data_IF_926592043688
#
_entry.id   IF_926592043688
#
_cell.length_a   1.000
_cell.length_b   1.000
_cell.length_c   1.000
_cell.angle_alpha   90.00
_cell.angle_beta   90.00
_cell.angle_gamma   90.00
#
_symmetry.space_group_name_H-M   'P 1'
#
loop_
_entity.id
_entity.type
_entity.pdbx_description
1 polymer ?
#
# COMPACT_ATOMS: atom_id res chain seq x y z
N UNK A 1 -84.08 14.53 -41.29
CA UNK A 1 -83.96 13.81 -42.26
C UNK A 1 -82.34 14.00 -43.52
N UNK A 2 -82.25 13.19 -43.27
CA UNK A 2 -80.64 13.16 -43.96
C UNK A 2 -80.75 13.79 -45.19
N UNK A 3 -79.21 14.49 -45.03
CA UNK A 3 -78.58 14.71 -46.36
C UNK A 3 -76.98 14.80 -46.03
N UNK A 4 -76.26 14.02 -46.91
CA UNK A 4 -74.96 13.58 -46.24
C UNK A 4 -73.74 14.63 -47.41
N UNK A 5 -72.71 15.13 -46.21
CA UNK A 5 -71.96 15.66 -46.63
C UNK A 5 -70.46 14.63 -46.83
N UNK A 6 -70.02 14.61 -47.86
CA UNK A 6 -68.85 13.94 -47.90
C UNK A 6 -67.64 14.68 -47.96
N UNK A 7 -66.76 14.88 -46.73
CA UNK A 7 -65.77 15.65 -46.57
C UNK A 7 -64.82 14.54 -47.01
N UNK A 8 -63.70 15.08 -47.85
CA UNK A 8 -62.81 13.98 -48.05
C UNK A 8 -61.69 14.37 -47.45
N UNK A 9 -61.34 14.09 -46.73
CA UNK A 9 -59.64 14.81 -45.63
C UNK A 9 -58.84 13.96 -45.78
N UNK A 10 -57.66 14.68 -46.61
CA UNK A 10 -56.69 14.31 -46.97
C UNK A 10 -55.50 14.54 -45.87
N UNK A 11 -55.04 13.41 -45.32
CA UNK A 11 -54.12 13.20 -44.32
C UNK A 11 -53.18 13.28 -44.89
N UNK A 12 -52.63 14.74 -44.37
CA UNK A 12 -51.02 15.10 -45.08
C UNK A 12 -50.26 14.41 -44.15
N UNK A 13 -49.22 13.32 -44.03
CA UNK A 13 -48.45 12.55 -43.32
C UNK A 13 -47.16 13.52 -43.54
N UNK A 14 -46.87 14.48 -42.70
CA UNK A 14 -45.08 14.95 -42.54
C UNK A 14 -44.51 14.23 -42.08
N UNK A 15 -43.41 13.51 -42.85
CA UNK A 15 -42.34 12.95 -43.05
C UNK A 15 -41.13 13.66 -42.40
N UNK A 16 -40.31 13.78 -41.52
CA UNK A 16 -39.36 14.11 -41.11
C UNK A 16 -38.14 13.86 -41.88
N UNK A 17 -38.08 15.31 -42.65
CA UNK A 17 -36.94 15.26 -43.48
C UNK A 17 -35.26 15.42 -42.99
N UNK A 18 -34.83 14.51 -42.80
CA UNK A 18 -33.69 13.94 -42.37
C UNK A 18 -32.33 14.75 -43.22
N UNK A 19 -32.37 15.79 -43.26
CA UNK A 19 -31.50 16.74 -44.21
C UNK A 19 -29.91 15.96 -43.91
N UNK A 20 -29.18 15.38 -45.17
CA UNK A 20 -27.93 15.47 -45.57
C UNK A 20 -27.13 16.33 -45.51
N UNK A 21 -26.57 17.23 -44.23
CA UNK A 21 -25.98 17.69 -43.88
C UNK A 21 -24.56 17.07 -44.78
N UNK A 22 -24.00 17.65 -46.23
CA UNK A 22 -22.67 17.48 -46.88
C UNK A 22 -21.46 17.59 -46.31
N UNK A 23 -20.76 16.47 -45.74
CA UNK A 23 -19.28 16.35 -44.55
C UNK A 23 -18.46 17.47 -45.36
N UNK A 24 -18.41 18.80 -44.79
CA UNK A 24 -17.41 19.82 -45.43
C UNK A 24 -16.00 19.02 -45.44
N UNK A 25 -15.28 19.50 -46.60
CA UNK A 25 -13.95 18.93 -46.66
C UNK A 25 -13.02 19.63 -45.88
N UNK A 26 -12.62 19.03 -45.17
CA UNK A 26 -11.29 19.55 -43.75
C UNK A 26 -10.26 19.61 -44.34
N UNK A 27 -9.60 20.87 -44.42
CA UNK A 27 -8.21 21.18 -44.85
C UNK A 27 -7.29 21.81 -44.16
N UNK A 28 -6.63 22.92 -44.55
CA UNK A 28 -5.63 23.70 -43.86
C UNK A 28 -6.45 25.11 -44.31
N UNK A 29 -7.02 25.41 -44.85
CA UNK A 29 -7.45 26.54 -45.62
C UNK A 29 -8.77 27.33 -44.50
N UNK A 30 -9.69 26.28 -44.07
CA UNK A 30 -10.79 26.12 -43.54
C UNK A 30 -10.71 25.82 -41.72
N UNK A 31 -9.86 24.90 -41.28
CA UNK A 31 -9.64 24.50 -40.30
C UNK A 31 -8.39 24.52 -39.57
N UNK A 32 -8.46 24.76 -37.94
CA UNK A 32 -7.17 24.79 -37.32
C UNK A 32 -7.09 22.91 -37.19
N UNK A 33 -6.24 22.68 -37.86
CA UNK A 33 -5.22 21.54 -38.08
C UNK A 33 -4.96 21.39 -36.56
N UNK A 34 -4.25 21.49 -36.36
CA UNK A 34 -3.20 21.96 -34.66
C UNK A 34 -4.14 21.73 -33.70
N UNK A 35 -5.04 22.14 -33.57
CA UNK A 35 -6.25 21.61 -32.62
C UNK A 35 -7.50 20.54 -32.18
N UNK A 36 -6.97 19.86 -33.66
CA UNK A 36 -8.09 18.76 -33.80
C UNK A 36 -7.51 17.71 -32.45
N UNK A 37 -8.44 17.34 -31.93
CA UNK A 37 -8.30 16.40 -30.68
C UNK A 37 -7.51 15.49 -31.07
N UNK A 38 -6.71 14.98 -30.19
CA UNK A 38 -5.57 13.98 -30.22
C UNK A 38 -6.62 12.51 -30.22
N UNK A 39 -6.04 11.23 -30.74
CA UNK A 39 -7.34 10.24 -30.76
C UNK A 39 -6.52 9.70 -28.82
N UNK A 40 -6.32 9.82 -28.04
CA UNK A 40 -5.59 9.14 -27.25
C UNK A 40 -6.32 7.69 -26.66
N UNK A 41 -5.22 7.12 -26.07
CA UNK A 41 -6.45 5.96 -25.69
C UNK A 41 -6.60 5.41 -24.75
N UNK A 42 -5.20 6.39 -23.52
CA UNK A 42 -6.01 6.70 -22.15
C UNK A 42 -6.52 8.06 -22.16
N UNK A 43 -6.57 8.43 -21.04
CA UNK A 43 -7.17 10.18 -19.98
C UNK A 43 -5.57 11.04 -20.70
N UNK A 44 -5.77 12.27 -21.20
CA UNK A 44 -4.81 13.08 -21.54
C UNK A 44 -5.25 14.65 -20.82
N UNK A 45 -4.54 15.20 -20.67
CA UNK A 45 -4.86 17.07 -19.95
C UNK A 45 -5.36 16.70 -18.33
N UNK A 46 -6.36 17.88 -18.79
CA UNK A 46 -6.45 18.59 -16.84
C UNK A 46 -7.12 17.03 -15.64
N UNK A 47 -6.89 16.99 -14.65
CA UNK A 47 -6.51 16.52 -13.74
C UNK A 47 -7.03 17.41 -12.28
N UNK A 48 -7.73 16.98 -12.04
CA UNK A 48 -8.78 17.91 -10.31
C UNK A 48 -7.70 17.00 -8.95
N UNK A 49 -8.01 17.29 -8.25
CA UNK A 49 -7.52 16.75 -6.47
C UNK A 49 -8.63 15.72 -6.29
N UNK A 50 -10.38 16.25 -6.66
CA UNK A 50 -11.51 15.94 -6.44
C UNK A 50 -11.72 14.45 -7.33
N UNK A 51 -11.08 14.27 -8.53
CA UNK A 51 -10.95 13.05 -8.87
C UNK A 51 -9.67 12.09 -8.69
N UNK A 52 -8.76 12.59 -8.58
CA UNK A 52 -7.74 11.66 -7.49
C UNK A 52 -8.36 11.12 -6.78
N UNK A 53 -8.91 11.93 -5.87
CA UNK A 53 -9.37 11.71 -4.48
C UNK A 53 -10.95 10.46 -4.44
N UNK A 54 -11.70 10.58 -5.43
CA UNK A 54 -12.44 9.85 -5.89
C UNK A 54 -11.96 8.45 -6.13
N UNK A 55 -10.75 8.42 -7.34
CA UNK A 55 -10.09 6.94 -7.28
C UNK A 55 -9.29 6.69 -6.05
N UNK A 56 -8.46 7.22 -5.32
CA UNK A 56 -7.58 6.87 -4.27
C UNK A 56 -9.39 6.05 -3.36
N UNK A 57 -9.97 6.64 -3.08
CA UNK A 57 -11.10 6.26 -2.05
C UNK A 57 -12.07 5.52 -2.62
N UNK A 58 -11.81 5.45 -3.51
CA UNK A 58 -12.43 3.86 -4.46
C UNK A 58 -11.32 2.65 -4.17
N UNK A 59 -9.98 3.00 -4.45
CA UNK A 59 -9.41 1.86 -3.66
C UNK A 59 -9.12 1.65 -2.48
N UNK A 60 -9.96 3.17 -1.67
CA UNK A 60 -9.33 2.56 -0.21
C UNK A 60 -10.76 1.77 0.33
N UNK A 61 -12.01 2.15 0.24
CA UNK A 61 -13.31 1.00 0.81
C UNK A 61 -13.05 -0.46 0.15
N UNK A 62 -12.16 -0.46 -1.45
CA UNK A 62 -11.74 -2.16 -1.74
C UNK A 62 -10.72 -2.68 -0.50
N UNK A 63 -9.45 -1.89 -0.23
CA UNK A 63 -8.82 -2.92 0.99
C UNK A 63 -9.14 -2.72 1.88
N UNK A 64 -10.09 -1.87 2.57
CA UNK A 64 -10.60 -1.79 3.88
C UNK A 64 -11.76 -3.11 4.13
N UNK A 65 -12.12 -3.15 3.35
CA UNK A 65 -13.44 -4.54 3.64
C UNK A 65 -12.54 -6.25 3.25
N UNK A 66 -11.57 -5.67 2.59
CA UNK A 66 -10.41 -6.88 1.84
C UNK A 66 -9.59 -7.42 2.78
N UNK A 67 -9.56 -6.27 4.39
CA UNK A 67 -7.99 -6.17 5.14
C UNK A 67 -9.21 -6.69 6.69
N UNK A 68 -9.30 -7.57 6.76
CA UNK A 68 -10.45 -7.70 8.20
C UNK A 68 -9.30 -7.68 9.75
N UNK A 69 -9.50 -6.87 10.43
CA UNK A 69 -8.62 -7.06 11.76
C UNK A 69 -9.53 -7.91 12.84
N UNK A 70 -9.49 -8.72 12.75
CA UNK A 70 -10.45 -10.15 13.66
C UNK A 70 -9.48 -11.16 13.83
N UNK A 71 -9.68 -11.98 14.52
CA UNK A 71 -9.20 -13.31 14.82
C UNK A 71 -10.69 -14.15 14.68
N UNK A 72 -10.10 -15.62 14.52
CA UNK A 72 -11.09 -16.61 13.85
C UNK A 72 -10.86 -18.12 13.89
N UNK A 73 -11.36 -19.04 14.26
CA UNK A 73 -11.13 -20.19 14.24
C UNK A 73 -10.95 -20.67 12.85
N UNK A 74 -9.68 -21.22 12.43
CA UNK A 74 -9.46 -21.91 10.98
C UNK A 74 -9.95 -22.74 10.59
N UNK A 75 -10.65 -23.12 11.11
CA UNK A 75 -11.64 -24.39 11.03
C UNK A 75 -12.86 -24.16 10.39
N UNK A 76 -13.49 -23.26 11.13
CA UNK A 76 -14.99 -22.92 10.67
C UNK A 76 -15.19 -21.24 10.39
N UNK A 77 -13.86 -20.40 10.42
CA UNK A 77 -14.17 -19.52 10.66
C UNK A 77 -14.89 -18.38 11.37
N UNK A 78 -15.32 -19.20 12.85
CA UNK A 78 -15.85 -18.34 13.52
C UNK A 78 -14.78 -17.06 14.47
N UNK A 79 -15.83 -16.07 14.60
CA UNK A 79 -14.69 -15.09 14.93
C UNK A 79 -14.42 -15.09 16.69
N UNK A 80 -13.07 -15.36 16.88
CA UNK A 80 -12.52 -15.81 18.47
C UNK A 80 -12.52 -14.30 18.88
N UNK A 81 -13.45 -14.23 20.34
CA UNK A 81 -13.06 -13.12 20.74
C UNK A 81 -12.06 -12.85 22.33
N UNK A 82 -12.37 -13.90 22.56
CA UNK A 82 -11.63 -14.40 24.01
C UNK A 82 -10.07 -14.74 23.85
N UNK A 83 -9.03 -13.81 23.71
CA UNK A 83 -7.80 -14.29 23.45
C UNK A 83 -6.60 -14.93 24.50
N UNK A 84 -7.59 -14.69 26.06
CA UNK A 84 -6.97 -15.65 26.62
C UNK A 84 -7.04 -17.13 26.82
N UNK A 85 -8.06 -17.59 25.82
CA UNK A 85 -8.17 -18.79 25.96
C UNK A 85 -8.21 -19.41 24.47
N UNK A 86 -7.36 -19.26 23.86
CA UNK A 86 -7.69 -19.42 22.21
C UNK A 86 -6.33 -20.64 21.96
N UNK A 87 -6.31 -21.78 21.37
CA UNK A 87 -5.34 -22.46 21.50
C UNK A 87 -4.38 -22.24 19.82
N UNK A 88 -3.97 -23.21 19.00
CA UNK A 88 -3.27 -23.27 17.46
C UNK A 88 -4.48 -23.17 16.46
N UNK A 89 -5.64 -23.48 16.73
CA UNK A 89 -7.14 -22.95 15.97
C UNK A 89 -7.07 -21.41 15.65
N UNK A 90 -6.67 -20.80 15.90
CA UNK A 90 -6.89 -19.54 16.09
C UNK A 90 -6.06 -18.83 14.68
N UNK A 91 -6.25 -18.10 14.20
CA UNK A 91 -5.95 -17.63 12.90
C UNK A 91 -6.15 -15.54 12.79
N UNK A 92 -5.38 -14.90 12.00
CA UNK A 92 -5.91 -13.69 11.65
C UNK A 92 -6.80 -14.10 10.63
N UNK A 93 -7.83 -13.79 10.57
CA UNK A 93 -9.05 -13.61 8.99
C UNK A 93 -8.97 -13.34 8.04
N UNK A 94 -9.01 -13.86 7.20
CA UNK A 94 -8.12 -13.84 5.65
C UNK A 94 -8.88 -13.28 4.82
N UNK A 95 -8.57 -11.81 4.46
CA UNK A 95 -8.68 -11.51 3.14
C UNK A 95 -8.04 -11.15 2.31
N UNK A 96 -8.42 -10.81 1.34
CA UNK A 96 -7.21 -10.29 -0.15
C UNK A 96 -5.92 -10.25 0.12
N UNK A 97 -5.92 -9.73 1.46
CA UNK A 97 -4.52 -8.84 1.64
C UNK A 97 -4.03 -9.03 2.91
N UNK A 98 -2.31 -9.78 3.26
CA UNK A 98 -2.33 -9.61 4.66
C UNK A 98 -1.57 -8.51 5.38
N UNK A 99 -2.17 -8.62 6.35
CA UNK A 99 -2.32 -6.82 7.41
C UNK A 99 -0.39 -6.82 7.27
N UNK A 100 0.32 -7.81 7.85
CA UNK A 100 1.63 -6.99 8.30
C UNK A 100 2.48 -7.75 6.95
N UNK A 101 2.57 -8.02 5.86
CA UNK A 101 3.46 -7.94 4.77
C UNK A 101 4.38 -6.84 4.45
N UNK A 102 4.96 -6.76 4.20
CA UNK A 102 6.23 -5.48 3.79
C UNK A 102 4.81 -4.86 2.40
N UNK A 103 3.90 -5.53 1.85
CA UNK A 103 3.03 -4.03 0.51
C UNK A 103 2.04 -3.44 1.40
N UNK A 104 1.67 -4.39 2.67
CA UNK A 104 1.00 -3.35 3.59
C UNK A 104 1.79 -2.48 4.70
N UNK A 105 3.27 -2.52 4.72
CA UNK A 105 3.70 -1.84 4.97
C UNK A 105 3.89 -0.58 4.50
N UNK A 106 3.57 -0.90 3.45
CA UNK A 106 3.74 0.68 2.30
C UNK A 106 2.58 1.49 2.02
N UNK A 107 1.46 0.26 2.62
CA UNK A 107 -0.07 0.75 2.32
C UNK A 107 -0.80 1.76 3.83
N UNK A 108 0.48 1.58 4.76
CA UNK A 108 -0.13 2.11 6.01
C UNK A 108 0.95 3.41 5.89
N UNK A 109 1.86 3.28 5.13
CA UNK A 109 2.57 4.65 4.77
C UNK A 109 1.86 5.64 4.21
N UNK A 110 1.35 4.97 3.21
CA UNK A 110 0.54 5.78 1.87
C UNK A 110 -0.88 6.54 2.79
N UNK A 111 -1.48 5.85 3.69
CA UNK A 111 -2.47 5.97 4.56
C UNK A 111 -2.53 7.31 5.11
N UNK A 112 -1.06 7.04 5.90
CA UNK A 112 -0.41 8.04 6.83
C UNK A 112 -0.64 9.31 6.19
N UNK A 113 -0.11 9.17 4.53
CA UNK A 113 0.08 10.87 3.94
C UNK A 113 -1.15 10.98 3.45
N UNK A 114 -1.84 10.23 2.69
CA UNK A 114 -3.29 10.58 2.62
C UNK A 114 -4.17 11.20 3.23
N UNK A 115 -4.25 10.74 4.65
CA UNK A 115 -4.66 11.88 5.62
C UNK A 115 -4.29 12.99 5.73
N UNK A 116 -2.73 13.53 5.89
CA UNK A 116 -2.19 14.61 5.86
C UNK A 116 -2.58 15.64 4.73
N UNK A 117 -2.13 14.78 3.34
CA UNK A 117 -2.88 16.20 2.74
C UNK A 117 -4.13 16.06 1.67
N UNK A 118 -5.29 15.14 2.25
CA UNK A 118 -6.48 15.47 2.20
C UNK A 118 -7.21 15.59 2.82
N UNK A 119 -6.71 15.65 4.53
CA UNK A 119 -7.67 16.08 5.72
C UNK A 119 -8.68 14.48 5.40
N UNK A 120 -8.75 13.76 4.95
CA UNK A 120 -9.48 12.32 5.38
C UNK A 120 -9.44 11.80 6.50
N UNK A 121 -9.46 11.69 7.40
CA UNK A 121 -9.11 10.98 9.07
C UNK A 121 -9.59 9.40 8.84
N UNK A 122 -10.29 9.18 7.58
CA UNK A 122 -10.58 7.46 7.56
C UNK A 122 -9.53 6.74 7.23
N UNK A 123 -8.72 7.24 6.36
CA UNK A 123 -7.11 6.97 6.06
C UNK A 123 -6.22 6.24 7.38
N UNK A 124 -6.30 7.43 8.42
CA UNK A 124 -5.29 7.29 9.39
C UNK A 124 -5.74 6.37 10.66
N UNK A 125 -7.79 6.30 10.53
CA UNK A 125 -8.27 5.66 11.69
C UNK A 125 -7.96 4.08 11.15
N UNK A 126 -8.23 3.69 9.75
CA UNK A 126 -8.01 2.25 9.10
C UNK A 126 -6.51 1.91 9.85
N UNK A 127 -5.42 2.79 9.77
CA UNK A 127 -4.13 2.33 9.90
C UNK A 127 -3.93 2.27 11.68
N UNK A 128 -4.74 3.25 12.43
CA UNK A 128 -4.58 3.28 13.82
C UNK A 128 -5.77 2.01 14.48
N UNK A 129 -6.66 1.49 13.29
CA UNK A 129 -7.05 -0.06 13.76
C UNK A 129 -6.35 -0.99 13.53
N UNK A 130 -5.67 -1.21 12.45
CA UNK A 130 -4.85 -2.70 12.50
C UNK A 130 -3.84 -2.47 13.15
N UNK A 131 -3.27 -1.32 13.48
CA UNK A 131 -1.80 -0.94 14.44
C UNK A 131 -2.54 -1.71 15.68
N UNK A 132 -3.25 -0.98 16.06
CA UNK A 132 -4.14 -1.45 18.31
C UNK A 132 -4.58 -3.20 18.00
N UNK A 133 -4.63 -3.45 16.89
CA UNK A 133 -5.20 -4.87 16.71
C UNK A 133 -4.09 -6.05 16.61
N UNK A 134 -3.19 -5.69 15.68
CA UNK A 134 -1.51 -6.37 15.94
C UNK A 134 -1.40 -6.60 17.27
N UNK A 135 -1.26 -5.15 17.97
CA UNK A 135 -0.51 -4.81 19.15
C UNK A 135 -1.15 -5.59 20.23
N UNK A 136 -2.89 -5.72 20.54
CA UNK A 136 -3.34 -6.54 21.00
C UNK A 136 -3.20 -7.87 20.75
N UNK A 137 -3.39 -8.55 19.79
CA UNK A 137 -3.09 -9.54 19.62
C UNK A 137 -1.85 -10.59 19.72
N UNK A 138 -0.98 -9.92 18.99
CA UNK A 138 0.54 -10.56 19.21
C UNK A 138 0.96 -11.09 19.93
N UNK A 139 0.78 -10.23 21.48
CA UNK A 139 0.97 -11.13 22.55
C UNK A 139 0.29 -12.68 22.73
N UNK A 140 -1.34 -12.75 22.57
CA UNK A 140 -1.67 -14.23 22.59
C UNK A 140 -1.37 -15.00 22.18
N UNK A 141 -0.55 -14.18 20.39
CA UNK A 141 0.04 -15.23 19.66
C UNK A 141 1.17 -16.18 20.18
N UNK A 142 1.95 -15.26 20.58
CA UNK A 142 3.31 -15.55 21.30
C UNK A 142 2.84 -16.71 22.22
N UNK A 143 2.18 -16.24 22.77
CA UNK A 143 1.77 -17.37 24.15
C UNK A 143 1.45 -18.69 23.68
N UNK A 144 0.46 -18.56 22.42
CA UNK A 144 0.27 -19.71 21.89
C UNK A 144 1.37 -20.73 21.22
N UNK A 145 2.33 -19.88 20.23
CA UNK A 145 3.60 -20.54 20.37
C UNK A 145 4.51 -21.10 21.20
N UNK A 146 4.72 -20.38 22.11
CA UNK A 146 5.45 -20.82 23.08
C UNK A 146 4.63 -22.08 24.12
N UNK A 147 3.33 -22.27 24.33
CA UNK A 147 2.50 -23.17 25.34
C UNK A 147 2.37 -24.29 23.58
N UNK A 148 2.36 -23.80 22.52
CA UNK A 148 2.31 -25.39 21.63
C UNK A 148 2.66 -25.70 20.69
N UNK A 149 4.12 -25.03 20.27
CA UNK A 149 5.07 -25.19 19.50
C UNK A 149 4.62 -24.10 17.81
N UNK A 150 3.86 -24.05 17.30
CA UNK A 150 3.15 -23.62 16.39
C UNK A 150 2.13 -22.31 16.66
N UNK A 151 1.82 -21.59 15.50
CA UNK A 151 1.01 -20.77 15.44
C UNK A 151 1.07 -20.30 14.13
N UNK A 152 0.05 -18.95 14.07
CA UNK A 152 -0.75 -18.98 12.88
C UNK A 152 1.09 -18.08 11.80
N UNK A 153 1.17 -18.54 10.54
CA UNK A 153 2.27 -18.15 9.87
C UNK A 153 2.39 -16.66 9.86
N UNK A 154 1.30 -16.13 9.36
CA UNK A 154 1.29 -14.40 9.61
C UNK A 154 1.78 -14.00 11.04
N UNK A 155 1.64 -14.54 12.28
CA UNK A 155 2.24 -13.97 13.73
C UNK A 155 3.49 -14.21 13.59
N UNK A 156 3.70 -15.52 12.63
CA UNK A 156 5.69 -15.12 12.95
C UNK A 156 5.97 -14.49 12.04
N UNK A 157 5.30 -14.09 11.17
CA UNK A 157 6.21 -12.68 10.27
C UNK A 157 6.32 -11.89 11.34
N UNK A 158 5.42 -11.51 11.93
CA UNK A 158 5.25 -10.19 13.00
C UNK A 158 6.29 -10.38 14.22
N UNK A 159 6.61 -11.58 14.89
CA UNK A 159 7.13 -11.80 16.01
C UNK A 159 8.24 -12.87 16.02
N UNK A 160 8.65 -13.42 15.06
CA UNK A 160 9.96 -13.80 14.36
C UNK A 160 10.37 -13.42 12.76
N UNK A 161 11.07 -12.25 12.78
CA UNK A 161 10.74 -12.10 11.67
C UNK A 161 12.27 -12.63 10.86
N UNK A 162 12.16 -13.08 9.60
CA UNK A 162 13.83 -13.63 9.20
C UNK A 162 14.25 -12.97 7.97
N UNK A 163 13.71 -11.82 7.45
CA UNK A 163 14.19 -10.78 6.39
C UNK A 163 13.21 -9.45 6.54
N UNK A 164 14.55 -8.32 6.01
CA UNK A 164 13.99 -7.06 6.05
C UNK A 164 12.60 -7.10 5.66
N UNK A 165 11.68 -8.03 4.79
CA UNK A 165 10.43 -8.37 3.81
C UNK A 165 9.80 -8.04 5.15
N UNK A 166 9.93 -8.80 6.26
CA UNK A 166 9.16 -9.38 7.24
C UNK A 166 9.31 -8.23 8.30
N UNK A 167 9.98 -6.75 7.99
CA UNK A 167 10.13 -5.89 9.37
C UNK A 167 9.90 -4.76 8.13
N UNK A 168 10.66 -4.19 8.15
CA UNK A 168 11.12 -3.03 7.73
C UNK A 168 9.67 -1.85 7.19
N UNK A 169 9.25 -2.22 5.98
CA UNK A 169 7.83 -1.57 5.63
C UNK A 169 7.33 -1.24 6.75
N UNK A 170 6.52 -2.14 7.67
CA UNK A 170 5.66 -2.29 8.79
C UNK A 170 6.15 -1.22 9.79
N UNK A 171 7.70 -1.49 10.67
CA UNK A 171 8.42 -0.89 11.39
C UNK A 171 8.13 0.68 11.15
N UNK A 172 8.54 0.88 9.92
CA UNK A 172 8.92 2.28 9.14
C UNK A 172 7.20 2.82 9.80
N UNK A 173 5.85 2.37 9.07
CA UNK A 173 5.08 3.15 9.28
C UNK A 173 4.12 2.89 10.49
N UNK A 174 4.51 1.97 11.85
CA UNK A 174 4.30 2.33 13.08
C UNK A 174 5.01 3.36 13.76
N UNK A 175 6.29 3.63 13.26
CA UNK A 175 7.37 4.64 14.25
C UNK A 175 6.57 5.90 13.52
N UNK A 176 6.06 5.96 12.36
CA UNK A 176 5.17 7.11 11.87
C UNK A 176 4.57 7.65 12.44
N UNK A 177 3.10 6.86 12.90
CA UNK A 177 2.39 7.02 13.21
C UNK A 177 2.11 7.36 14.70
N UNK A 178 3.22 6.40 15.78
CA UNK A 178 3.75 6.40 16.69
C UNK A 178 3.93 7.98 17.30
N UNK A 179 4.73 8.19 16.39
CA UNK A 179 5.38 9.45 16.82
C UNK A 179 4.15 10.79 16.66
N UNK A 180 3.20 10.92 15.76
CA UNK A 180 1.63 11.70 15.34
C UNK A 180 0.75 11.46 16.42
N UNK A 181 0.94 9.87 17.00
CA UNK A 181 -0.40 9.50 18.74
C UNK A 181 0.91 9.15 19.41
N UNK A 182 1.30 9.32 20.65
CA UNK A 182 1.57 8.85 21.56
C UNK A 182 0.61 7.73 22.32
N UNK A 183 -0.57 7.86 22.27
CA UNK A 183 -1.25 6.60 22.95
C UNK A 183 -1.58 5.53 21.91
N UNK A 184 -0.83 5.00 20.83
CA UNK A 184 -0.38 3.79 20.04
C UNK A 184 0.53 3.10 20.51
N UNK A 185 -0.24 2.11 21.12
CA UNK A 185 0.70 1.21 21.40
C UNK A 185 1.27 -0.02 21.13
N UNK A 186 2.23 0.59 19.80
CA UNK A 186 2.95 -0.69 19.07
C UNK A 186 4.74 -0.42 19.23
N UNK A 187 5.13 0.32 20.72
CA UNK A 187 6.29 -0.05 20.85
C UNK A 187 7.15 -1.28 20.53
N UNK A 188 6.17 -2.17 21.54
CA UNK A 188 6.93 -3.44 21.96
C UNK A 188 7.23 -4.51 20.37
N UNK A 189 5.96 -3.68 19.29
CA UNK A 189 6.02 -4.50 17.42
C UNK A 189 7.30 -3.69 17.46
N UNK A 190 7.39 -2.36 17.41
CA UNK A 190 8.30 -1.64 16.58
C UNK A 190 10.30 -2.06 17.28
N UNK A 191 10.10 -2.52 18.71
CA UNK A 191 11.14 -2.98 19.40
C UNK A 191 11.70 -4.53 18.42
N UNK A 192 10.85 -5.12 18.95
CA UNK A 192 10.95 -6.33 17.77
C UNK A 192 11.89 -6.57 16.86
N UNK A 193 10.87 -5.26 15.59
CA UNK A 193 10.95 -5.17 13.82
C UNK A 193 12.62 -4.86 14.25
N UNK A 194 12.73 -3.89 15.03
CA UNK A 194 14.17 -2.93 14.84
C UNK A 194 15.26 -3.59 15.32
N UNK A 195 15.33 -4.21 16.39
CA UNK A 195 16.03 -5.42 16.53
C UNK A 195 16.58 -6.61 15.77
N UNK A 196 15.60 -6.88 15.02
CA UNK A 196 15.63 -7.76 14.28
C UNK A 196 16.54 -7.09 13.09
N UNK A 197 16.14 -5.89 12.13
CA UNK A 197 16.68 -5.28 11.73
C UNK A 197 18.16 -4.74 11.61
N UNK A 198 18.34 -4.46 12.46
CA UNK A 198 19.83 -3.36 12.62
C UNK A 198 20.62 -4.50 13.52
N UNK A 199 20.11 -5.73 14.37
CA UNK A 199 21.40 -6.46 14.98
C UNK A 199 21.16 -7.91 14.34
N UNK A 200 20.13 -8.17 13.50
CA UNK A 200 19.63 -9.98 12.94
C UNK A 200 19.99 -10.10 11.70
N UNK A 201 19.81 -9.15 11.08
CA UNK A 201 19.94 -9.14 9.57
C UNK A 201 21.38 -9.24 9.00
N UNK A 202 21.11 -10.06 7.97
CA UNK A 202 22.59 -10.20 7.51
C UNK A 202 23.08 -9.36 6.21
N UNK A 203 24.36 -9.06 6.83
CA UNK A 203 25.27 -8.10 5.98
C UNK A 203 26.43 -8.16 5.25
N UNK A 204 27.06 -7.67 4.50
CA UNK A 204 28.06 -7.68 3.77
C UNK A 204 29.15 -7.13 4.67
N UNK A 205 30.32 -7.50 4.70
CA UNK A 205 31.64 -7.25 5.69
C UNK A 205 31.64 -5.44 6.24
N UNK A 206 31.36 -5.15 4.79
CA UNK A 206 31.10 -3.64 4.88
C UNK A 206 29.97 -2.90 5.88
N UNK A 207 29.18 -3.92 6.13
CA UNK A 207 27.81 -3.65 7.07
C UNK A 207 26.43 -3.54 5.97
N UNK A 208 26.44 -3.22 4.74
CA UNK A 208 25.64 -3.22 3.87
C UNK A 208 24.32 -4.04 4.05
N UNK A 209 23.04 -4.63 4.19
CA UNK A 209 22.46 -4.90 4.41
C UNK A 209 22.03 -6.48 2.96
N UNK A 210 22.11 -7.35 3.44
CA UNK A 210 22.65 -8.10 2.40
C UNK A 210 21.86 -9.74 2.36
N UNK A 211 21.37 -10.61 1.45
CA UNK A 211 20.67 -11.56 1.35
C UNK A 211 21.64 -12.75 1.34
N UNK A 212 21.76 -14.33 1.66
CA UNK A 212 22.00 -15.47 0.69
C UNK A 212 21.27 -16.31 -0.14
N UNK A 213 20.60 -15.53 -1.31
CA UNK A 213 19.95 -15.79 -2.03
C UNK A 213 19.52 -14.54 -2.84
N UNK A 214 19.24 -15.10 -4.52
CA UNK A 214 19.79 -17.00 -4.72
C UNK A 214 21.60 -17.13 -4.53
N UNK A 215 22.37 -16.24 -4.25
CA UNK A 215 23.50 -16.46 -4.65
C UNK A 215 23.83 -15.89 -2.59
N UNK A 216 25.45 -16.38 -2.34
CA UNK A 216 25.53 -15.34 -1.49
C UNK A 216 26.25 -14.07 -1.48
N UNK A 217 26.08 -13.35 -0.52
CA UNK A 217 26.76 -12.00 -0.77
C UNK A 217 26.02 -10.94 -1.17
N UNK A 218 24.49 -11.06 -1.77
CA UNK A 218 23.47 -10.86 -2.60
C UNK A 218 23.11 -9.58 -2.35
N UNK A 219 23.18 -8.02 -2.85
CA UNK A 219 22.51 -7.35 -2.92
C UNK A 219 21.42 -7.29 -3.34
N UNK A 220 20.31 -6.73 -2.87
CA UNK A 220 18.73 -6.71 -3.58
C UNK A 220 18.41 -4.96 -3.50
N UNK A 221 17.86 -4.38 -4.97
CA UNK A 221 17.73 -3.17 -4.91
C UNK A 221 16.63 -2.54 -4.37
N UNK A 222 15.37 -3.80 -3.56
CA UNK A 222 14.49 -3.91 -2.48
C UNK A 222 14.95 -3.19 -1.36
N UNK A 223 16.29 -4.08 -0.73
CA UNK A 223 16.59 -4.06 0.47
C UNK A 223 17.09 -2.37 1.33
N UNK A 224 17.46 -1.54 -0.08
CA UNK A 224 16.87 -0.04 0.01
C UNK A 224 16.02 0.62 0.80
N UNK A 225 14.89 -0.11 0.34
CA UNK A 225 13.51 0.53 0.90
C UNK A 225 13.09 -0.20 1.77
N UNK A 226 13.79 -1.64 2.14
CA UNK A 226 13.14 -2.38 3.06
C UNK A 226 14.20 -2.11 4.43
N UNK A 227 15.07 -1.69 4.81
CA UNK A 227 15.79 -1.49 5.08
C UNK A 227 16.26 0.07 5.82
N UNK A 228 16.53 0.95 5.09
CA UNK A 228 17.06 1.97 5.45
C UNK A 228 16.03 3.10 5.75
N UNK A 229 15.09 3.22 5.66
CA UNK A 229 13.71 3.87 6.01
C UNK A 229 13.23 3.78 7.59
N UNK A 230 13.67 2.52 7.72
CA UNK A 230 13.01 1.93 9.10
C UNK A 230 14.05 2.69 10.23
N UNK A 231 15.63 2.48 9.80
CA UNK A 231 16.28 2.89 10.54
C UNK A 231 16.72 4.66 10.34
N UNK A 232 16.39 4.77 9.52
CA UNK A 232 15.88 6.89 9.19
C UNK A 232 15.12 6.99 10.35
N UNK A 233 13.68 6.23 10.34
CA UNK A 233 12.50 6.98 11.46
C UNK A 233 12.80 6.40 12.90
N UNK A 234 13.86 5.20 13.07
CA UNK A 234 14.15 5.09 14.39
C UNK A 234 15.07 6.41 15.00
N UNK A 235 15.45 7.36 14.07
CA UNK A 235 16.37 8.22 14.34
C UNK A 235 15.56 9.31 15.01
N UNK A 236 14.45 9.14 14.66
CA UNK A 236 13.25 10.55 15.15
C UNK A 236 12.80 9.66 16.45
N UNK A 237 12.38 8.32 16.52
CA UNK A 237 11.98 7.68 17.63
C UNK A 237 12.66 7.11 18.77
N UNK A 238 14.27 6.65 18.85
CA UNK A 238 15.07 7.08 19.67
C UNK A 238 16.26 8.22 19.42
N UNK A 239 15.43 8.72 20.51
CA UNK A 239 16.17 10.52 20.50
C UNK A 239 17.90 10.28 20.94
N UNK A 240 18.21 9.23 21.68
CA UNK A 240 19.72 8.63 22.06
C UNK A 240 20.55 8.45 21.23
N UNK A 241 20.27 7.69 20.79
CA UNK A 241 20.77 7.59 19.19
C UNK A 241 20.58 7.48 17.73
N UNK A 242 19.70 8.87 17.94
CA UNK A 242 19.24 9.92 16.50
C UNK A 242 20.77 10.12 15.47
N UNK A 243 22.10 10.29 16.22
CA UNK A 243 23.32 10.37 14.96
C UNK A 243 23.35 9.54 14.66
N UNK A 244 23.67 8.19 15.38
CA UNK A 244 24.10 6.78 14.94
C UNK A 244 22.99 6.36 13.52
N UNK A 245 21.62 6.29 14.01
CA UNK A 245 20.75 5.76 12.85
C UNK A 245 20.68 6.77 11.65
N UNK A 246 21.08 7.59 12.37
CA UNK A 246 21.05 9.02 10.80
C UNK A 246 22.56 8.54 9.89
N UNK A 247 23.77 8.48 10.58
CA UNK A 247 24.82 8.00 10.02
C UNK A 247 24.95 6.56 9.28
N UNK A 248 24.45 5.53 9.95
CA UNK A 248 23.70 4.15 9.69
C UNK A 248 23.10 4.67 8.17
N UNK A 249 22.07 5.00 8.11
CA UNK A 249 21.09 5.27 7.15
C UNK A 249 21.88 5.79 5.75
N UNK A 250 22.70 6.32 6.26
CA UNK A 250 23.13 7.32 4.86
C UNK A 250 24.35 6.34 4.66
N UNK A 251 25.04 5.93 5.42
CA UNK A 251 25.81 4.72 5.09
C UNK A 251 25.12 3.80 4.80
N UNK A 252 24.13 2.76 4.36
CA UNK A 252 23.49 1.80 3.72
C UNK A 252 23.09 2.55 2.48
N UNK A 253 22.55 3.71 2.22
CA UNK A 253 22.22 4.50 0.94
C UNK A 253 23.21 3.88 -0.13
N UNK A 254 24.44 4.87 0.47
CA UNK A 254 25.69 5.34 -0.68
C UNK A 254 26.29 3.89 -0.50
N UNK A 255 26.29 2.96 0.08
CA UNK A 255 26.88 1.48 0.08
C UNK A 255 25.97 0.62 -0.78
N UNK A 256 24.69 1.01 -1.06
CA UNK A 256 23.81 0.29 -1.90
C UNK A 256 24.58 1.32 -3.49
N UNK A 257 23.79 2.21 -3.30
CA UNK A 257 24.49 2.92 -3.82
C UNK A 257 25.55 3.33 -5.10
N UNK A 258 26.86 3.17 -4.62
CA UNK A 258 27.93 2.61 -5.27
C UNK A 258 28.09 1.21 -5.88
N UNK A 259 27.35 0.54 -6.22
CA UNK A 259 27.56 -1.04 -6.18
C UNK A 259 26.08 -1.50 -7.43
N UNK A 260 24.98 -0.67 -7.01
CA UNK A 260 24.33 -1.00 -7.71
C UNK A 260 23.28 0.34 -8.36
N UNK A 261 24.01 1.69 -8.86
CA UNK A 261 23.61 2.95 -9.12
C UNK A 261 24.28 2.57 -10.88
N UNK A 262 23.90 2.62 -12.09
CA UNK A 262 24.25 3.04 -13.48
C UNK A 262 23.83 4.15 -13.68
N UNK A 263 25.50 5.08 -13.85
CA UNK A 263 25.33 6.51 -14.09
C UNK A 263 24.82 6.69 -15.23
N UNK A 264 25.64 6.08 -16.52
CA UNK A 264 25.06 6.09 -18.10
C UNK A 264 23.74 5.87 -18.23
N UNK A 265 22.68 5.31 -17.73
CA UNK A 265 21.40 5.07 -17.55
C UNK A 265 20.62 5.78 -16.66
N UNK A 266 21.45 6.24 -15.61
CA UNK A 266 20.25 7.03 -14.48
C UNK A 266 19.28 5.98 -13.71
N UNK A 267 19.97 5.15 -13.68
CA UNK A 267 19.06 3.95 -13.32
C UNK A 267 19.68 2.89 -12.35
N UNK A 268 18.66 1.99 -11.46
CA UNK A 268 19.28 1.36 -10.86
C UNK A 268 19.15 -0.12 -11.28
N UNK A 269 20.34 -1.52 -10.99
CA UNK A 269 20.44 -2.72 -11.81
C UNK A 269 19.29 -3.34 -10.01
N UNK A 270 18.59 -3.94 -10.51
CA UNK A 270 17.98 -5.19 -9.22
C UNK A 270 18.83 -6.04 -8.56
N UNK A 271 19.71 -6.50 -8.51
CA UNK A 271 20.37 -7.21 -8.02
C UNK A 271 22.22 -6.86 -7.87
N UNK A 272 23.31 -7.49 -7.34
CA UNK A 272 24.19 -7.19 -7.23
C UNK A 272 24.94 -8.54 -6.80
N UNK A 273 25.80 -8.90 -7.15
CA UNK A 273 26.52 -10.54 -6.39
C UNK A 273 27.42 -10.32 -6.90
#
# INVERSE_FOLDING_TARGET
MNYRMMTVAALLVALPACAQKKKAVINDSNTPLHLLQPAYQGTYGDLTPEQVKKDIDRVFAYIDKETPARVVDKNTGKVITDYTAMGDEAQLERGAFRLASYEWGVTYSALIAAAETTGDKRYTDYVQNRFRFLAEVAPHFKRVYEEKGKTDSQLLQILTPHALDDAGAVCTAMIKLRLKDESLPVDGLIQNYFDFIINKEYRLADGTFARNRPQRNTLWLDDMFMGIPAVAQMSRYDKEAKNKYLAEAVKQFLQFADRMFIPEKGLYRHGWV
#
